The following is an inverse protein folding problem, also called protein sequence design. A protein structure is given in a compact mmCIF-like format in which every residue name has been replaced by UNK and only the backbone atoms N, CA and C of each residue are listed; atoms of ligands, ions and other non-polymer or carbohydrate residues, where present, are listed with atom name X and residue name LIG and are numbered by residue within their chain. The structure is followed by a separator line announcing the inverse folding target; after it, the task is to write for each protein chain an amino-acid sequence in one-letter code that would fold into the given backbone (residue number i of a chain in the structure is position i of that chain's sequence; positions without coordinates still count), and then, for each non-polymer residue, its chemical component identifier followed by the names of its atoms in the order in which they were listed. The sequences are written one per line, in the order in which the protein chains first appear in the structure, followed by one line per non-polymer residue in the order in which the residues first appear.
data_IF_163126272297
#
_entry.id   IF_163126272297
#
_cell.length_a   1.000
_cell.length_b   1.000
_cell.length_c   1.000
_cell.angle_alpha   90.00
_cell.angle_beta   90.00
_cell.angle_gamma   90.00
#
_symmetry.space_group_name_H-M   'P 1'
#
loop_
_entity.id
_entity.type
_entity.pdbx_description
1 polymer ?
#
# COMPACT_ATOMS: atom_id res chain seq x y z
N UNK A 1 -6.10 -10.80 -5.06
CA UNK A 1 -6.34 -11.81 -3.80
C UNK A 1 -7.22 -12.93 -4.11
N UNK A 2 -6.59 -14.12 -3.85
CA UNK A 2 -6.72 -15.44 -3.98
C UNK A 2 -7.52 -15.93 -2.86
N UNK A 3 -7.67 -15.67 -1.76
CA UNK A 3 -8.76 -16.31 -0.44
C UNK A 3 -9.16 -14.78 -0.23
N UNK A 4 -8.94 -14.40 0.77
CA UNK A 4 -9.65 -13.18 1.06
C UNK A 4 -8.96 -12.00 0.85
N UNK A 5 -10.08 -10.84 1.09
CA UNK A 5 -9.91 -9.36 1.50
C UNK A 5 -9.30 -8.57 2.56
N UNK A 6 -9.62 -9.42 3.86
CA UNK A 6 -9.70 -9.65 4.95
C UNK A 6 -9.14 -11.00 5.24
N UNK A 7 -8.25 -11.40 6.40
CA UNK A 7 -7.69 -12.33 6.89
C UNK A 7 -8.02 -12.31 7.95
N UNK A 8 -8.67 -13.29 8.62
CA UNK A 8 -9.13 -13.19 10.01
C UNK A 8 -8.54 -14.87 10.51
N UNK A 9 -9.37 -15.44 11.50
CA UNK A 9 -8.84 -16.40 12.35
C UNK A 9 -8.86 -17.69 11.98
N UNK A 10 -9.91 -17.54 11.11
CA UNK A 10 -10.54 -18.99 10.95
C UNK A 10 -9.62 -19.07 9.16
N UNK A 11 -8.89 -18.36 8.89
CA UNK A 11 -8.35 -18.59 7.67
C UNK A 11 -7.11 -19.19 7.67
N UNK A 12 -6.34 -18.50 8.68
CA UNK A 12 -4.48 -18.70 9.47
C UNK A 12 -4.21 -19.98 9.40
N UNK A 13 -5.41 -21.33 9.14
CA UNK A 13 -4.62 -22.85 8.71
C UNK A 13 -4.30 -22.47 7.06
N UNK A 14 -4.43 -21.71 5.96
CA UNK A 14 -4.16 -21.45 4.80
C UNK A 14 -2.08 -21.27 5.06
N UNK A 15 -1.96 -20.50 6.20
CA UNK A 15 -0.65 -20.63 6.02
C UNK A 15 -0.09 -21.66 6.25
N UNK A 16 -0.08 -22.51 7.03
CA UNK A 16 0.30 -24.35 7.29
C UNK A 16 0.27 -24.25 5.83
N UNK A 17 -1.01 -24.35 5.05
CA UNK A 17 -0.87 -24.58 4.12
C UNK A 17 -0.08 -24.33 2.14
N UNK A 18 -0.05 -23.12 2.48
CA UNK A 18 0.53 -22.59 1.68
C UNK A 18 2.43 -22.75 2.39
N UNK A 19 2.75 -23.14 3.29
CA UNK A 19 4.39 -23.30 3.79
C UNK A 19 4.34 -24.53 3.45
N UNK A 20 3.26 -25.79 3.55
CA UNK A 20 3.53 -27.21 3.09
C UNK A 20 3.70 -27.40 1.53
N UNK A 21 3.20 -26.23 0.51
CA UNK A 21 3.06 -26.45 -1.12
C UNK A 21 4.62 -25.92 -1.22
N UNK A 22 5.23 -25.23 -0.56
CA UNK A 22 6.83 -24.73 -0.39
C UNK A 22 6.71 -22.97 -0.80
N UNK A 23 5.52 -22.57 -0.51
CA UNK A 23 5.71 -20.75 -0.78
C UNK A 23 6.78 -20.05 0.47
N UNK A 24 7.58 -19.26 -0.28
CA UNK A 24 8.58 -18.45 0.95
C UNK A 24 7.89 -17.58 2.30
N UNK A 25 6.67 -16.93 0.94
CA UNK A 25 6.00 -15.71 1.83
C UNK A 25 4.35 -15.27 1.36
N UNK A 26 3.89 -14.83 2.03
CA UNK A 26 2.51 -14.17 1.34
C UNK A 26 2.36 -13.10 1.85
N UNK A 27 1.40 -12.51 0.98
CA UNK A 27 1.17 -10.54 0.76
C UNK A 27 -0.36 -10.20 1.79
N UNK A 28 -0.11 -9.41 2.27
CA UNK A 28 -1.11 -9.69 3.37
C UNK A 28 -2.04 -8.07 2.76
N UNK A 29 -3.28 -8.05 2.78
CA UNK A 29 -4.38 -6.87 2.71
C UNK A 29 -4.58 -6.45 3.68
N UNK A 30 -3.86 -5.16 3.53
CA UNK A 30 -4.40 -3.88 4.88
C UNK A 30 -5.44 -2.95 3.98
N UNK A 31 -6.69 -3.51 4.30
CA UNK A 31 -7.52 -2.45 3.68
C UNK A 31 -9.09 -2.31 4.47
N UNK A 32 -8.70 -2.67 5.82
CA UNK A 32 -9.78 -2.58 7.00
C UNK A 32 -8.77 -2.87 8.30
N UNK A 33 -9.40 -2.68 9.64
CA UNK A 33 -8.84 -3.24 10.46
C UNK A 33 -8.03 -2.58 11.69
N UNK A 34 -7.59 -3.09 12.62
CA UNK A 34 -7.09 -2.35 13.54
C UNK A 34 -5.55 -2.95 14.15
N UNK A 35 -4.15 -2.26 14.32
CA UNK A 35 -2.92 -2.47 14.17
C UNK A 35 -2.63 -3.72 15.16
N UNK A 36 -3.84 -4.23 16.56
CA UNK A 36 -4.07 -5.60 17.06
C UNK A 36 -4.42 -6.59 16.27
N UNK A 37 -5.29 -6.49 15.32
CA UNK A 37 -5.43 -7.63 14.41
C UNK A 37 -4.24 -7.84 14.08
N UNK A 38 -3.62 -7.00 12.84
CA UNK A 38 -2.54 -7.54 12.16
C UNK A 38 -1.23 -7.80 13.04
N UNK A 39 -1.04 -7.53 14.08
CA UNK A 39 0.24 -8.41 15.40
C UNK A 39 -0.21 -9.46 15.38
N UNK A 40 -1.57 -10.28 15.32
CA UNK A 40 -1.99 -11.44 15.68
C UNK A 40 -1.58 -12.12 14.35
N UNK A 41 -2.20 -11.48 13.22
CA UNK A 41 -1.52 -11.89 12.03
C UNK A 41 0.00 -12.10 11.77
N UNK A 42 0.74 -11.74 11.84
CA UNK A 42 2.14 -11.59 11.91
C UNK A 42 2.33 -12.26 13.07
N UNK A 43 2.08 -12.56 14.15
CA UNK A 43 2.74 -13.90 14.95
C UNK A 43 2.34 -15.07 14.20
N UNK A 44 1.03 -15.22 13.49
CA UNK A 44 0.80 -16.46 13.18
C UNK A 44 1.85 -16.59 11.85
N UNK A 45 2.02 -16.04 10.83
CA UNK A 45 3.04 -15.56 9.79
C UNK A 45 4.19 -16.60 9.97
N UNK A 46 4.49 -15.78 11.51
CA UNK A 46 5.95 -16.29 11.82
C UNK A 46 6.31 -17.50 12.09
N UNK A 47 5.27 -18.38 13.10
CA UNK A 47 4.88 -19.43 13.67
C UNK A 47 4.47 -20.36 12.22
N UNK A 48 4.39 -19.77 11.41
CA UNK A 48 4.50 -20.87 10.55
C UNK A 48 5.66 -20.96 9.13
N UNK A 49 6.34 -20.11 9.75
CA UNK A 49 8.15 -19.77 9.28
C UNK A 49 7.97 -19.64 7.81
N UNK A 50 6.86 -18.27 7.19
CA UNK A 50 6.69 -17.66 6.00
C UNK A 50 7.06 -16.29 6.07
N UNK A 51 7.45 -15.50 5.31
CA UNK A 51 7.39 -14.36 5.28
C UNK A 51 6.86 -13.37 4.55
N UNK A 52 6.91 -12.21 5.07
CA UNK A 52 5.49 -10.97 4.67
C UNK A 52 5.90 -10.21 3.62
N UNK A 53 4.79 -9.80 2.58
CA UNK A 53 4.55 -8.37 2.34
C UNK A 53 3.63 -7.47 2.51
N UNK A 54 3.17 -7.07 2.25
CA UNK A 54 1.46 -6.02 2.21
C UNK A 54 1.25 -5.54 1.56
N UNK A 55 -0.07 -5.36 1.20
CA UNK A 55 -0.50 -4.44 0.31
C UNK A 55 -2.13 -3.12 0.37
N UNK A 56 -1.79 -2.72 0.32
CA UNK A 56 -2.94 -0.96 0.12
C UNK A 56 -3.54 -0.40 -0.66
N UNK A 57 -4.54 -0.49 -0.84
CA UNK A 57 -5.45 0.53 -1.99
C UNK A 57 -6.08 1.84 -1.16
N UNK A 58 -6.78 2.90 -2.12
CA UNK A 58 -7.13 3.61 -2.17
C UNK A 58 -8.41 3.78 -2.48
N UNK A 59 -9.49 3.36 -1.80
CA UNK A 59 -10.98 3.08 -1.96
C UNK A 59 -11.91 4.43 -1.83
N UNK A 60 -11.47 5.11 -0.34
CA UNK A 60 -12.10 6.48 -0.22
C UNK A 60 -12.10 7.63 -1.05
N UNK A 61 -13.23 8.11 -1.67
CA UNK A 61 -12.99 9.41 -2.27
C UNK A 61 -11.95 10.46 -1.70
N UNK A 62 -12.30 10.64 -0.04
CA UNK A 62 -11.69 11.22 1.03
C UNK A 62 -10.72 11.38 1.36
N UNK A 63 -9.77 10.14 0.52
CA UNK A 63 -8.60 9.94 1.17
C UNK A 63 -7.72 10.43 0.11
N UNK A 64 -7.77 11.52 -0.59
CA UNK A 64 -7.72 11.01 -2.15
C UNK A 64 -6.23 11.66 -2.35
N UNK A 65 -4.83 11.55 -2.54
CA UNK A 65 -3.44 12.01 -2.28
C UNK A 65 -3.53 13.19 -3.73
N UNK A 66 -4.05 13.19 -4.90
CA UNK A 66 -4.33 14.25 -6.02
C UNK A 66 -5.09 15.42 -5.75
N UNK A 67 -5.86 14.98 -4.73
CA UNK A 67 -7.10 15.96 -4.59
C UNK A 67 -6.23 17.14 -4.33
N UNK A 68 -7.38 18.32 -4.98
CA UNK A 68 -6.97 19.71 -4.75
C UNK A 68 -7.51 20.45 -3.34
N UNK A 69 -8.53 19.65 -2.52
CA UNK A 69 -8.53 19.54 -1.17
C UNK A 69 -7.60 19.41 -0.57
N UNK A 70 -7.23 19.72 0.52
CA UNK A 70 -5.70 19.52 1.59
C UNK A 70 -6.42 18.28 2.42
N UNK A 71 -7.69 18.62 3.14
CA UNK A 71 -7.99 17.61 3.75
C UNK A 71 -8.15 16.59 3.64
N UNK A 72 -8.57 16.14 2.07
CA UNK A 72 -8.43 14.76 1.19
C UNK A 72 -7.54 14.22 1.42
N UNK A 73 -6.23 15.04 0.86
CA UNK A 73 -4.59 14.76 0.93
C UNK A 73 -3.94 14.27 2.60
N UNK A 74 -3.85 15.67 3.69
CA UNK A 74 -4.37 14.84 4.69
C UNK A 74 -4.67 13.51 5.32
N UNK A 75 -6.13 13.03 4.89
CA UNK A 75 -6.34 12.25 5.62
C UNK A 75 -6.32 10.53 4.61
N UNK A 76 -5.33 11.24 3.14
CA UNK A 76 -4.63 10.05 2.61
C UNK A 76 -3.41 9.82 3.46
N UNK A 77 -2.86 11.05 4.18
CA UNK A 77 -1.65 10.87 4.85
C UNK A 77 -1.58 10.03 5.85
N UNK A 78 -2.49 10.09 6.97
CA UNK A 78 -3.10 9.21 7.87
C UNK A 78 -3.62 8.22 7.63
N UNK A 79 -4.25 7.72 6.45
CA UNK A 79 -4.13 6.21 5.66
C UNK A 79 -3.47 5.43 5.67
N UNK A 80 -2.44 5.97 4.86
CA UNK A 80 -0.97 5.68 4.80
C UNK A 80 -0.48 4.89 5.80
N UNK A 81 -0.29 6.01 7.32
CA UNK A 81 0.43 6.06 8.37
C UNK A 81 -0.43 4.97 8.92
N UNK A 82 -1.27 4.64 9.02
CA UNK A 82 -2.09 3.66 9.43
C UNK A 82 -1.98 2.35 9.15
N UNK A 83 -1.33 2.28 7.55
CA UNK A 83 -1.43 1.29 6.88
C UNK A 83 0.19 0.63 6.90
N UNK A 84 0.97 1.71 7.03
CA UNK A 84 2.90 1.43 7.53
C UNK A 84 2.67 1.11 9.27
N UNK A 85 1.41 1.40 10.01
CA UNK A 85 1.31 1.00 11.44
C UNK A 85 1.04 -0.92 11.70
N UNK A 86 -0.15 -0.79 10.71
CA UNK A 86 -0.31 -2.51 10.12
C UNK A 86 0.84 -3.38 10.00
N UNK A 87 1.45 -2.92 8.78
CA UNK A 87 2.89 -3.77 8.01
C UNK A 87 3.77 -3.60 9.21
N UNK A 88 4.06 -2.94 9.74
CA UNK A 88 5.06 -2.95 11.32
C UNK A 88 4.27 -4.20 12.11
N UNK A 89 3.45 -3.85 11.95
CA UNK A 89 2.71 -4.98 13.25
C UNK A 89 2.75 -6.58 12.95
N UNK A 90 2.50 -6.86 11.48
CA UNK A 90 2.29 -7.61 10.53
C UNK A 90 3.97 -8.20 11.04
N UNK A 91 5.15 -7.44 10.66
CA UNK A 91 6.29 -7.81 10.58
C UNK A 91 7.07 -7.89 9.18
N UNK A 92 6.03 -6.89 8.08
CA UNK A 92 6.59 -6.78 7.03
C UNK A 92 7.32 -5.75 6.22
N UNK A 93 8.32 -5.81 5.98
CA UNK A 93 9.56 -4.68 5.40
C UNK A 93 8.63 -4.05 4.38
N UNK A 94 7.88 -4.70 3.71
CA UNK A 94 7.49 -3.95 2.03
C UNK A 94 5.51 -3.76 2.06
N UNK A 95 5.31 -2.14 2.02
CA UNK A 95 3.90 -1.99 1.56
C UNK A 95 3.48 -1.61 0.06
N UNK A 96 3.39 -2.29 -0.57
CA UNK A 96 2.69 -2.30 -1.80
C UNK A 96 1.44 -1.42 -2.04
N UNK A 97 1.06 -1.33 -3.48
CA UNK A 97 -0.15 -0.96 -3.85
C UNK A 97 -0.20 0.38 -4.58
N UNK A 98 -1.64 0.10 -5.55
CA UNK A 98 -1.65 1.47 -5.92
C UNK A 98 -2.32 2.76 -4.87
N UNK A 99 -1.72 3.34 -4.31
CA UNK A 99 -2.28 4.12 -3.18
C UNK A 99 -1.96 5.80 -3.32
N UNK A 100 -1.83 5.98 -5.10
CA UNK A 100 -1.49 7.39 -5.34
C UNK A 100 -2.67 7.77 -5.80
N UNK A 101 -3.72 7.32 -6.12
CA UNK A 101 -5.17 8.22 -6.35
C UNK A 101 -6.24 6.86 -5.91
N UNK A 102 -7.55 7.25 -5.92
CA UNK A 102 -8.50 6.57 -5.66
C UNK A 102 -9.10 5.22 -6.82
N UNK A 103 -8.89 4.20 -6.56
CA UNK A 103 -9.07 3.35 -7.27
C UNK A 103 -10.71 3.65 -8.63
N UNK A 104 -10.75 3.54 -9.50
CA UNK A 104 -12.07 3.72 -10.36
C UNK A 104 -12.35 4.98 -10.09
N UNK A 105 -11.76 6.09 -9.97
CA UNK A 105 -11.79 7.48 -10.80
C UNK A 105 -11.00 8.25 -11.55
N UNK A 106 -11.75 8.74 -12.53
CA UNK A 106 -10.82 8.88 -13.71
C UNK A 106 -11.18 10.85 -13.34
N UNK A 107 -10.68 11.34 -13.93
CA UNK A 107 -10.89 13.23 -14.17
C UNK A 107 -11.21 13.09 -15.95
N UNK A 108 -11.10 12.43 -16.68
CA UNK A 108 -11.54 12.42 -18.06
C UNK A 108 -9.77 12.73 -19.11
N UNK A 109 -9.20 13.27 -18.45
CA UNK A 109 -8.07 13.83 -18.90
C UNK A 109 -6.85 13.37 -18.44
N UNK A 110 -5.47 13.61 -19.01
CA UNK A 110 -4.19 12.50 -18.41
C UNK A 110 -4.16 13.80 -17.17
N UNK A 111 -3.25 12.89 -16.12
CA UNK A 111 -2.69 13.29 -15.05
C UNK A 111 -1.26 14.66 -15.19
N UNK A 112 -1.72 15.90 -14.15
CA UNK A 112 -1.29 16.95 -14.27
C UNK A 112 -0.22 16.98 -13.56
N UNK A 113 0.33 18.23 -14.07
CA UNK A 113 1.69 18.44 -13.33
C UNK A 113 1.43 18.83 -11.40
N UNK A 114 -0.08 19.28 -11.46
CA UNK A 114 -0.39 19.98 -9.80
C UNK A 114 -0.89 18.52 -9.35
N UNK A 115 -1.50 17.45 -9.84
CA UNK A 115 -2.16 16.05 -9.69
C UNK A 115 -0.55 15.50 -9.02
N UNK A 116 0.56 15.70 -10.06
CA UNK A 116 1.73 14.61 -9.54
C UNK A 116 2.19 15.70 -8.43
N UNK A 117 2.37 16.32 -8.50
CA UNK A 117 2.94 17.02 -7.20
C UNK A 117 2.55 17.39 -5.73
N UNK A 118 0.90 17.01 -5.80
CA UNK A 118 -0.11 16.96 -4.47
C UNK A 118 0.72 15.31 -4.07
N UNK A 119 0.64 14.80 -5.07
CA UNK A 119 0.45 13.05 -4.48
C UNK A 119 2.29 12.96 -4.03
N UNK A 120 2.80 13.40 -4.23
CA UNK A 120 4.25 13.63 -4.03
C UNK A 120 4.73 13.97 -2.72
N UNK A 121 4.38 15.39 -2.61
CA UNK A 121 3.77 15.35 -1.28
C UNK A 121 3.61 14.71 -0.06
N UNK A 122 2.58 14.07 -0.55
CA UNK A 122 2.03 12.85 0.38
C UNK A 122 2.94 11.61 0.41
N UNK A 123 3.45 11.18 -0.43
CA UNK A 123 4.35 9.84 -0.35
C UNK A 123 5.52 10.88 -0.01
N UNK A 124 6.09 11.78 0.20
CA UNK A 124 7.23 12.19 1.03
C UNK A 124 7.20 12.14 2.56
N UNK A 125 5.77 12.27 2.94
CA UNK A 125 5.39 12.65 4.05
C UNK A 125 5.14 11.14 4.33
N UNK A 126 4.62 10.45 3.99
CA UNK A 126 4.64 8.68 3.81
C UNK A 126 5.95 7.93 4.26
N UNK A 127 6.37 8.30 3.09
CA UNK A 127 8.18 7.51 3.20
C UNK A 127 8.73 7.73 4.65
N UNK A 128 8.98 9.26 4.66
CA UNK A 128 9.49 9.77 5.94
C UNK A 128 9.08 8.86 6.79
N UNK A 129 7.71 8.34 7.24
CA UNK A 129 7.12 7.80 8.38
C UNK A 129 7.58 6.19 8.16
N UNK A 130 7.54 5.83 7.41
CA UNK A 130 7.61 4.46 6.99
C UNK A 130 9.14 4.00 7.32
N UNK A 131 10.01 4.93 7.04
CA UNK A 131 11.54 4.84 7.61
C UNK A 131 11.77 4.48 9.20
N UNK A 132 10.33 5.22 9.44
CA UNK A 132 10.66 4.64 11.04
C UNK A 132 10.85 3.43 11.55
N UNK A 133 10.07 2.30 10.83
CA UNK A 133 9.36 0.97 11.29
C UNK A 133 10.57 0.13 9.86
N UNK A 134 11.57 1.09 9.30
CA UNK A 134 12.10 0.73 8.02
C UNK A 134 11.42 0.00 7.14
N UNK A 135 10.11 0.26 7.05
CA UNK A 135 9.73 -0.22 6.09
C UNK A 135 9.87 0.27 4.53
N UNK A 136 9.74 0.00 3.62
CA UNK A 136 10.01 0.36 1.70
C UNK A 136 8.15 0.40 1.67
N UNK A 137 8.24 1.00 0.89
CA UNK A 137 6.71 1.58 0.01
C UNK A 137 7.29 1.41 -1.55
N UNK A 138 6.41 0.54 -2.22
CA UNK A 138 6.28 0.38 -3.35
C UNK A 138 4.46 0.62 -3.90
N UNK A 139 4.50 1.55 -5.05
CA UNK A 139 3.52 2.02 -6.00
C UNK A 139 3.34 0.51 -6.90
N UNK A 140 2.08 0.29 -7.17
CA UNK A 140 1.71 -0.29 -7.86
C UNK A 140 1.57 0.30 -9.13
N UNK A 141 1.83 0.59 -10.47
CA UNK A 141 0.91 1.09 -11.68
C UNK A 141 -0.03 0.13 -12.30
N UNK A 142 -1.35 0.43 -12.91
CA UNK A 142 -2.56 -0.50 -12.53
C UNK A 142 -2.72 0.14 -14.78
N UNK A 143 -3.59 -0.54 -14.97
CA UNK A 143 -3.91 -0.19 -16.25
C UNK A 143 -5.10 0.45 -16.13
N UNK A 144 -5.30 1.10 -17.30
CA UNK A 144 -5.77 2.39 -17.91
C UNK A 144 -7.93 2.25 -17.45
N UNK A 145 -8.29 0.94 -17.20
CA UNK A 145 -9.82 0.97 -16.71
C UNK A 145 -9.95 0.47 -15.06
N UNK A 146 -8.80 0.89 -14.62
CA UNK A 146 -8.53 0.75 -12.97
C UNK A 146 -8.21 2.21 -12.45
N UNK A 147 -6.89 2.98 -13.35
CA UNK A 147 -6.58 4.36 -12.55
C UNK A 147 -6.20 5.05 -14.24
N UNK A 148 -5.68 6.63 -14.16
CA UNK A 148 -5.32 7.27 -14.90
C UNK A 148 -4.35 7.88 -14.65
N UNK A 149 -3.89 7.70 -13.35
CA UNK A 149 -2.70 8.66 -12.70
C UNK A 149 -1.35 8.15 -13.28
N UNK A 150 -0.95 6.77 -12.90
CA UNK A 150 -0.19 6.04 -13.71
C UNK A 150 0.03 4.39 -14.53
N UNK A 151 0.27 4.34 -15.33
CA UNK A 151 -0.47 3.51 -16.40
C UNK A 151 1.23 2.49 -17.12
N UNK A 152 2.49 3.19 -16.86
CA UNK A 152 3.19 2.22 -17.35
C UNK A 152 4.87 2.70 -16.55
N UNK A 153 5.62 1.31 -16.76
CA UNK A 153 6.85 1.48 -16.12
C UNK A 153 7.62 3.01 -16.24
N UNK A 154 7.52 3.46 -17.36
CA UNK A 154 8.34 4.47 -17.64
C UNK A 154 7.88 6.01 -16.95
N UNK A 155 6.35 6.20 -16.62
CA UNK A 155 5.51 7.50 -15.93
C UNK A 155 6.22 7.15 -14.56
N UNK A 156 5.94 5.85 -14.10
CA UNK A 156 6.22 5.51 -12.96
C UNK A 156 7.57 5.66 -12.43
N UNK A 157 8.40 5.21 -13.39
CA UNK A 157 10.46 5.68 -12.77
C UNK A 157 9.94 7.39 -12.52
N UNK A 158 9.39 7.67 -13.54
CA UNK A 158 9.33 9.37 -13.42
C UNK A 158 8.66 10.24 -12.58
N UNK A 159 7.85 9.36 -11.84
CA UNK A 159 7.18 9.16 -11.14
C UNK A 159 8.38 9.32 -9.49
N UNK A 160 8.91 8.35 -9.34
CA UNK A 160 9.85 7.94 -8.46
C UNK A 160 10.90 8.83 -8.07
N UNK A 161 11.25 9.69 -9.38
CA UNK A 161 12.11 10.04 -8.96
C UNK A 161 11.60 11.26 -8.79
N UNK A 162 10.56 12.00 -8.58
CA UNK A 162 9.65 13.22 -8.11
C UNK A 162 10.04 13.07 -6.61
N UNK A 163 9.52 11.84 -6.11
CA UNK A 163 9.10 11.62 -5.12
C UNK A 163 10.63 11.71 -4.06
N UNK A 164 12.01 10.98 -4.47
CA UNK A 164 12.97 11.32 -3.69
C UNK A 164 13.51 11.13 -2.75
N UNK A 165 12.74 9.99 -2.41
CA UNK A 165 13.11 8.75 -1.11
C UNK A 165 13.51 7.66 -1.54
N UNK A 166 14.15 6.86 -0.79
CA UNK A 166 15.38 6.07 -0.99
C UNK A 166 14.49 4.24 -0.26
N UNK A 167 13.46 4.81 0.35
CA UNK A 167 12.24 3.64 0.56
C UNK A 167 11.24 3.45 0.07
N UNK A 168 11.14 4.45 -1.34
CA UNK A 168 10.12 4.69 -2.20
C UNK A 168 10.67 3.74 -3.54
N UNK A 169 9.70 2.85 -4.16
CA UNK A 169 9.86 2.30 -5.47
C UNK A 169 8.73 2.08 -6.05
N UNK A 170 8.91 0.96 -6.68
CA UNK A 170 7.18 0.01 -7.54
C UNK A 170 7.76 -1.18 -7.67
#
# INVERSE_FOLDING_TARGET
MLWTTNLVEKDLHLLDTLKKVGYDGVEIPIFEGEVDHFYKIGQAIKNSGLESTSVTVITNKNYNPISSNLADRERAIEHLKWAIDCSDAIGSKLLAGPFYQVIGEFSGKPPTIDEKQRCVEVHQQASDYAKKSNISLSIEPLNRFECYFLNTVEDTCSYIDMVDRENFGF
#
